data_IF_208101182547
#
_entry.id   IF_208101182547
#
_cell.length_a   1.000
_cell.length_b   1.000
_cell.length_c   1.000
_cell.angle_alpha   90.00
_cell.angle_beta   90.00
_cell.angle_gamma   90.00
#
_symmetry.space_group_name_H-M   'P 1'
#
loop_
_entity.id
_entity.type
_entity.pdbx_description
1 polymer ?
#
# COMPACT_ATOMS: atom_id res chain seq x y z
N UNK A 1 -14.13 -3.75 -12.82
CA UNK A 1 -13.52 -4.39 -11.21
C UNK A 1 -13.39 -3.73 -10.23
N UNK A 2 -13.98 -3.86 -9.40
CA UNK A 2 -14.62 -2.83 -8.24
C UNK A 2 -13.78 -2.86 -7.00
N UNK A 3 -12.40 -3.65 -6.98
CA UNK A 3 -11.60 -4.05 -5.89
C UNK A 3 -10.52 -2.25 -5.64
N UNK A 4 -10.35 -1.87 -7.04
CA UNK A 4 -9.32 -0.61 -6.81
C UNK A 4 -10.27 0.70 -6.22
N UNK A 5 -11.68 1.15 -6.70
CA UNK A 5 -11.89 2.11 -5.97
C UNK A 5 -12.86 1.63 -4.80
N UNK A 6 -12.85 0.53 -4.30
CA UNK A 6 -12.98 -0.02 -2.56
C UNK A 6 -11.16 -0.13 -1.96
N UNK A 7 -10.59 -0.16 -2.29
CA UNK A 7 -9.56 -0.06 -1.51
C UNK A 7 -9.28 1.56 -1.44
N UNK A 8 -9.27 2.39 -2.65
CA UNK A 8 -9.25 3.36 -2.46
C UNK A 8 -10.11 4.01 -1.36
N UNK A 9 -11.72 3.95 -1.36
CA UNK A 9 -12.51 4.09 0.08
C UNK A 9 -12.08 4.21 1.20
N UNK A 10 -11.18 2.80 1.39
CA UNK A 10 -10.46 2.57 2.45
C UNK A 10 -9.35 3.68 3.14
N UNK A 11 -8.78 3.46 1.86
CA UNK A 11 -7.80 4.81 2.60
C UNK A 11 -7.99 5.54 2.90
N UNK A 12 -8.84 6.41 2.11
CA UNK A 12 -9.28 7.68 2.01
C UNK A 12 -10.08 7.78 3.67
N UNK A 13 -11.17 6.52 4.07
CA UNK A 13 -11.95 6.45 5.07
C UNK A 13 -10.53 6.66 6.68
N UNK A 14 -9.59 6.18 6.39
CA UNK A 14 -8.66 5.49 7.69
C UNK A 14 -8.05 6.80 7.41
N UNK A 15 -7.28 7.49 6.33
CA UNK A 15 -6.83 8.86 6.68
C UNK A 15 -7.86 9.72 7.33
N UNK A 16 -9.00 9.81 7.12
CA UNK A 16 -10.09 10.60 7.71
C UNK A 16 -10.36 10.54 9.20
N UNK A 17 -10.53 8.91 9.38
CA UNK A 17 -10.64 8.68 10.82
C UNK A 17 -9.08 9.19 11.90
N UNK A 18 -7.76 8.89 11.26
CA UNK A 18 -6.83 9.20 11.85
C UNK A 18 -5.77 10.17 11.94
N UNK A 19 -6.42 11.48 11.85
CA UNK A 19 -6.06 12.65 11.27
C UNK A 19 -4.34 13.05 12.41
N UNK A 20 -4.22 12.67 13.45
CA UNK A 20 -3.29 12.87 14.02
C UNK A 20 -1.85 11.86 13.65
N UNK A 21 -2.46 10.82 12.54
CA UNK A 21 -1.18 10.08 11.97
C UNK A 21 -0.81 10.46 11.16
N UNK A 22 -1.92 10.58 10.14
CA UNK A 22 -2.09 11.17 8.77
C UNK A 22 -2.44 12.70 8.50
N UNK A 23 -1.51 13.62 8.43
CA UNK A 23 -1.46 15.36 9.13
C UNK A 23 -1.15 15.59 7.36
N UNK A 24 -1.23 16.79 7.44
CA UNK A 24 -0.51 17.35 5.80
C UNK A 24 1.17 17.23 5.41
N UNK A 25 1.65 17.39 7.12
CA UNK A 25 3.25 16.64 6.75
C UNK A 25 3.50 15.98 6.27
N UNK A 26 2.64 14.61 6.59
CA UNK A 26 2.99 13.22 6.19
C UNK A 26 2.33 12.95 4.75
N UNK A 27 1.24 13.58 4.22
CA UNK A 27 0.16 13.31 3.06
C UNK A 27 0.74 14.62 1.95
N UNK A 28 1.53 15.35 2.42
CA UNK A 28 1.89 16.16 1.14
C UNK A 28 1.04 17.29 1.01
N UNK A 29 -0.09 17.07 1.34
CA UNK A 29 -1.62 18.34 0.66
C UNK A 29 -1.85 18.06 2.32
N UNK A 30 -3.08 19.18 2.12
CA UNK A 30 -4.41 18.78 3.21
C UNK A 30 -5.57 17.32 3.13
N UNK A 31 -6.00 16.83 4.10
CA UNK A 31 -6.48 15.61 4.25
C UNK A 31 -7.27 15.53 3.23
N UNK A 32 -8.27 16.42 3.25
CA UNK A 32 -9.57 16.75 2.03
C UNK A 32 -9.43 16.38 0.62
N UNK A 33 -8.38 17.25 0.34
CA UNK A 33 -7.21 17.16 -0.67
C UNK A 33 -7.05 15.60 -0.94
N UNK A 34 -6.08 15.13 -0.37
CA UNK A 34 -5.50 13.72 -0.21
C UNK A 34 -6.52 13.08 -0.41
N UNK A 35 -7.82 12.88 0.25
CA UNK A 35 -8.80 11.86 0.14
C UNK A 35 -9.77 12.30 -1.20
N UNK A 36 -9.62 13.12 -1.20
CA UNK A 36 -10.31 13.14 -2.92
C UNK A 36 -9.19 12.50 -3.97
N UNK A 37 -8.15 12.92 -3.53
CA UNK A 37 -6.84 12.62 -5.15
C UNK A 37 -6.95 10.99 -5.37
N UNK A 38 -6.90 10.62 -3.89
CA UNK A 38 -6.75 9.23 -3.65
C UNK A 38 -7.76 8.09 -4.24
N UNK A 39 -8.92 8.99 -4.43
CA UNK A 39 -10.18 8.13 -4.76
C UNK A 39 -10.08 8.75 -6.88
N UNK A 40 -9.47 9.18 -7.44
CA UNK A 40 -9.29 9.90 -8.91
C UNK A 40 -8.43 7.96 -9.07
N UNK A 41 -8.99 7.67 -10.35
CA UNK A 41 -8.67 6.45 -10.86
C UNK A 41 -7.18 6.74 -11.59
N UNK A 42 -6.80 8.10 -11.81
CA UNK A 42 -5.90 8.52 -12.42
C UNK A 42 -4.68 8.77 -11.74
N UNK A 43 -4.91 8.71 -10.19
CA UNK A 43 -4.21 8.55 -8.91
C UNK A 43 -3.56 7.30 -9.04
N UNK A 44 -2.23 7.81 -8.47
CA UNK A 44 -1.08 6.62 -7.95
C UNK A 44 -0.69 6.04 -6.17
N UNK A 45 -1.05 5.40 -5.92
CA UNK A 45 -0.80 4.66 -4.21
C UNK A 45 0.65 4.73 -4.53
N UNK A 46 0.89 4.78 -3.19
CA UNK A 46 2.51 4.33 -2.61
C UNK A 46 2.58 3.80 -1.49
N UNK A 47 3.65 4.38 -0.68
CA UNK A 47 4.17 3.59 0.55
C UNK A 47 3.13 4.12 1.51
N UNK A 48 1.90 5.55 1.42
CA UNK A 48 1.14 5.13 2.55
C UNK A 48 0.09 4.73 2.23
N UNK A 49 -0.76 4.71 1.29
CA UNK A 49 -1.81 3.18 0.46
C UNK A 49 -0.93 2.20 1.56
N UNK A 50 0.24 1.46 0.89
CA UNK A 50 0.64 0.28 1.44
C UNK A 50 0.78 -0.16 2.69
N UNK A 51 0.89 1.17 3.71
CA UNK A 51 1.18 1.26 4.62
C UNK A 51 -0.19 0.89 5.51
N UNK A 52 -0.86 1.59 5.13
CA UNK A 52 -2.68 1.46 5.62
C UNK A 52 -3.26 -0.12 5.63
N UNK A 53 -3.01 -0.25 4.11
CA UNK A 53 -3.75 -2.08 3.36
C UNK A 53 -3.09 -3.02 4.24
N UNK A 54 -1.52 -2.61 4.59
CA UNK A 54 -0.77 -3.61 5.40
C UNK A 54 -1.31 -3.47 7.05
N UNK A 55 -1.58 -2.79 7.51
CA UNK A 55 -2.21 -2.51 9.06
C UNK A 55 -4.12 -3.07 9.00
N UNK A 56 -4.72 -2.56 7.56
CA UNK A 56 -5.79 -3.54 7.65
C UNK A 56 -5.94 -4.65 7.56
N UNK A 57 -5.38 -5.52 6.55
CA UNK A 57 -5.45 -6.68 6.49
C UNK A 57 -4.69 -7.89 7.37
N UNK A 58 -3.84 -7.06 8.17
CA UNK A 58 -3.10 -7.38 9.48
C UNK A 58 -1.92 -8.67 8.64
N UNK A 59 -1.73 -8.03 7.65
CA UNK A 59 -0.33 -8.54 6.74
C UNK A 59 0.69 -7.71 6.32
N UNK A 60 2.01 -8.50 6.45
CA UNK A 60 3.52 -7.30 5.98
C UNK A 60 3.39 -7.35 4.39
N UNK A 61 3.80 -6.57 3.63
CA UNK A 61 3.71 -6.13 2.21
C UNK A 61 5.11 -5.72 2.55
N UNK A 62 6.26 -6.70 1.66
CA UNK A 62 7.64 -6.35 1.02
C UNK A 62 7.32 -6.22 -0.38
N UNK A 63 8.18 -4.93 -0.69
CA UNK A 63 7.69 -4.30 -1.50
C UNK A 63 9.63 -4.18 -2.15
N UNK A 64 10.42 -5.54 -3.16
CA UNK A 64 11.41 -5.18 -4.34
C UNK A 64 11.58 -4.03 -4.80
N UNK A 65 11.89 -3.02 -4.25
CA UNK A 65 12.35 -2.17 -5.23
C UNK A 65 13.77 -2.47 -5.83
N UNK A 66 13.32 -2.73 -7.07
CA UNK A 66 14.36 -2.90 -8.01
C UNK A 66 15.11 -1.26 -8.91
N UNK A 67 14.86 -0.21 -8.76
CA UNK A 67 15.86 0.83 -8.69
C UNK A 67 16.74 1.16 -7.67
N UNK A 68 16.21 0.95 -6.30
CA UNK A 68 17.38 0.78 -5.19
C UNK A 68 18.07 -0.74 -5.00
N UNK A 69 17.12 -1.87 -5.21
CA UNK A 69 17.71 -2.74 -4.64
C UNK A 69 18.00 -2.94 -3.21
N UNK A 70 16.69 -2.34 -2.97
CA UNK A 70 16.33 -2.70 -1.34
C UNK A 70 15.12 -3.73 -0.91
N UNK A 71 14.81 -4.13 0.21
CA UNK A 71 13.06 -4.03 0.03
C UNK A 71 12.72 -3.09 1.17
N UNK A 72 11.43 -2.37 1.11
CA UNK A 72 10.71 -1.67 1.71
C UNK A 72 9.50 -2.75 3.02
N UNK A 73 9.91 -2.90 3.66
CA UNK A 73 8.72 -3.70 5.12
C UNK A 73 7.33 -3.12 5.22
N UNK A 74 6.64 -2.96 4.75
CA UNK A 74 5.47 -2.61 5.71
C UNK A 74 4.89 -3.17 6.34
N UNK A 75 4.69 -3.04 7.91
CA UNK A 75 3.85 -3.81 8.96
C UNK A 75 5.57 -4.65 9.82
N UNK A 76 6.40 -4.46 9.54
CA UNK A 76 7.75 -5.21 9.62
C UNK A 76 7.58 -5.36 11.30
N UNK A 77 6.76 -5.00 12.54
CA UNK A 77 7.08 -4.65 13.81
C UNK A 77 5.84 -4.98 13.94
N UNK A 78 5.32 -5.52 13.02
CA UNK A 78 3.54 -6.04 13.86
C UNK A 78 3.61 -7.62 13.98
N UNK A 79 4.39 -8.33 14.00
CA UNK A 79 4.10 -9.51 13.96
C UNK A 79 3.47 -10.25 13.11
N UNK A 80 3.29 -9.86 12.33
CA UNK A 80 1.96 -10.48 11.24
C UNK A 80 2.31 -12.06 10.89
N UNK A 81 1.31 -12.87 11.03
CA UNK A 81 1.24 -14.20 10.40
C UNK A 81 1.48 -14.37 8.73
N UNK A 82 1.30 -13.50 8.08
CA UNK A 82 1.11 -13.60 6.93
C UNK A 82 2.36 -12.35 5.94
N UNK A 83 3.05 -12.58 4.93
CA UNK A 83 3.69 -11.42 4.12
C UNK A 83 3.54 -11.55 2.83
N UNK A 84 2.79 -10.92 1.82
CA UNK A 84 3.42 -10.24 0.58
C UNK A 84 3.75 -9.76 -0.30
N UNK A 85 4.46 -10.12 -1.21
CA UNK A 85 5.41 -9.48 -1.68
C UNK A 85 4.96 -9.13 -3.03
N UNK A 86 5.34 -7.65 -3.12
CA UNK A 86 5.27 -6.62 -4.82
C UNK A 86 6.60 -6.66 -4.91
N UNK A 87 6.67 -6.38 -6.41
CA UNK A 87 8.16 -5.73 -6.98
C UNK A 87 7.59 -4.61 -7.97
N UNK A 88 8.72 -3.33 -7.64
CA UNK A 88 8.39 -2.01 -7.98
C UNK A 88 9.58 -1.61 -8.98
N UNK A 89 9.52 -1.14 -9.98
CA UNK A 89 10.36 -0.57 -10.64
C UNK A 89 10.67 0.94 -11.01
N UNK A 90 9.83 1.47 -9.87
CA UNK A 90 10.20 2.90 -10.03
C UNK A 90 8.66 3.62 -10.49
N UNK A 91 7.56 3.01 -11.05
CA UNK A 91 6.28 3.58 -11.69
C UNK A 91 5.44 2.29 -11.60
N UNK A 92 5.31 1.17 -11.60
CA UNK A 92 4.67 -0.01 -11.52
C UNK A 92 4.84 -0.57 -10.54
N UNK A 93 3.75 -1.55 -9.82
CA UNK A 93 3.36 -2.75 -8.69
C UNK A 93 3.49 -4.00 -9.23
N UNK A 94 3.90 -4.66 -9.16
CA UNK A 94 3.60 -5.92 -9.98
C UNK A 94 3.42 -7.21 -8.95
N UNK A 95 2.64 -8.51 -8.64
CA UNK A 95 2.96 -9.07 -7.60
C UNK A 95 3.55 -10.33 -7.71
N UNK A 96 4.34 -10.71 -6.86
CA UNK A 96 4.92 -12.18 -6.87
C UNK A 96 4.37 -13.10 -6.27
N UNK A 97 4.46 -13.92 -7.13
CA UNK A 97 3.97 -15.65 -6.41
C UNK A 97 5.08 -16.95 -6.86
N UNK A 98 5.27 -17.30 -5.61
CA UNK A 98 6.22 -18.54 -5.84
C UNK A 98 5.51 -19.79 -6.32
N UNK A 99 6.24 -20.33 -7.95
CA UNK A 99 5.35 -21.47 -7.99
C UNK A 99 6.25 -22.60 -7.49
N UNK A 100 5.52 -23.71 -7.25
CA UNK A 100 5.75 -24.82 -6.61
C UNK A 100 6.97 -25.93 -7.88
N UNK A 101 7.76 -26.29 -7.17
CA UNK A 101 7.97 -27.09 -8.57
C UNK A 101 7.43 -28.48 -8.56
N UNK A 102 6.53 -29.11 -7.84
CA UNK A 102 6.04 -29.89 -7.76
C UNK A 102 4.33 -29.45 -8.64
N UNK A 103 4.66 -28.95 -10.21
CA UNK A 103 3.65 -28.58 -10.69
C UNK A 103 2.59 -29.86 -11.11
N UNK A 104 1.40 -29.30 -10.72
CA UNK A 104 0.43 -29.63 -11.83
C UNK A 104 -0.39 -31.03 -12.03
#
# INVERSE_FOLDING_TARGET
GNVAPYMRQLVAETIRAAKDQYDEAILGKPIDEYCAWIQDDKSWGGAIELAILSNYYGMEIAVVDTINAIINRFGEDQSYPHRVFLMFDGIHYDPLYMESLDGG
#
